data_IF_491167964378
#
_entry.id   IF_491167964378
#
_cell.length_a   1.000
_cell.length_b   1.000
_cell.length_c   1.000
_cell.angle_alpha   90.00
_cell.angle_beta   90.00
_cell.angle_gamma   90.00
#
_symmetry.space_group_name_H-M   'P 1'
#
loop_
_entity.id
_entity.type
_entity.pdbx_description
1 polymer ?
#
# COMPACT_ATOMS: atom_id res chain seq x y z
N UNK A 1 -100.82 81.35 38.64
CA UNK A 1 -99.46 81.78 38.70
C UNK A 1 -98.30 80.98 39.03
N UNK A 2 -98.28 80.29 40.59
CA UNK A 2 -96.96 80.04 41.18
C UNK A 2 -96.51 78.05 40.49
N UNK A 3 -97.75 77.68 40.30
CA UNK A 3 -97.42 76.43 39.54
C UNK A 3 -97.20 75.94 38.11
N UNK A 4 -97.42 77.43 37.82
CA UNK A 4 -97.24 77.69 36.15
C UNK A 4 -96.12 77.60 35.96
N UNK A 5 -95.46 78.76 36.82
CA UNK A 5 -94.08 78.99 36.17
C UNK A 5 -93.22 77.79 37.19
N UNK A 6 -93.54 77.26 37.41
CA UNK A 6 -92.14 75.72 38.67
C UNK A 6 -92.67 74.13 37.88
N UNK A 7 -93.81 74.29 37.38
CA UNK A 7 -93.92 73.80 35.86
C UNK A 7 -92.96 73.84 34.60
N UNK A 8 -93.28 74.99 33.97
CA UNK A 8 -92.04 75.78 32.88
C UNK A 8 -90.72 75.28 33.17
N UNK A 9 -90.24 76.02 34.62
CA UNK A 9 -89.16 75.61 35.22
C UNK A 9 -88.35 73.91 35.20
N UNK A 10 -88.95 72.85 35.51
CA UNK A 10 -89.37 71.55 35.47
C UNK A 10 -88.95 70.94 34.18
N UNK A 11 -89.80 71.63 33.18
CA UNK A 11 -89.83 71.22 31.93
C UNK A 11 -88.20 71.47 31.12
N UNK A 12 -88.34 72.52 31.41
CA UNK A 12 -87.04 73.80 31.23
C UNK A 12 -85.54 72.85 31.57
N UNK A 13 -85.46 72.16 32.66
CA UNK A 13 -84.49 71.39 33.14
C UNK A 13 -84.78 70.08 32.75
N UNK A 14 -85.98 69.52 32.51
CA UNK A 14 -86.05 68.14 31.80
C UNK A 14 -85.14 68.31 30.86
N UNK A 15 -85.55 68.94 29.37
CA UNK A 15 -84.58 69.19 28.42
C UNK A 15 -83.11 69.12 28.71
N UNK A 16 -82.99 70.10 29.67
CA UNK A 16 -81.35 70.75 29.64
C UNK A 16 -80.87 69.12 30.11
N UNK A 17 -81.31 68.01 31.08
CA UNK A 17 -80.87 67.06 31.22
C UNK A 17 -81.17 66.39 30.28
N UNK A 18 -81.97 66.10 29.22
CA UNK A 18 -82.05 65.10 28.18
C UNK A 18 -80.81 65.60 27.06
N UNK A 19 -80.70 67.14 27.00
CA UNK A 19 -79.38 67.35 26.25
C UNK A 19 -78.04 66.89 26.86
N UNK A 20 -77.99 67.11 28.03
CA UNK A 20 -77.13 66.49 28.73
C UNK A 20 -76.62 65.06 28.52
N UNK A 21 -77.49 64.33 28.48
CA UNK A 21 -77.66 62.91 28.56
C UNK A 21 -77.61 62.48 27.52
N UNK A 22 -77.82 62.97 26.24
CA UNK A 22 -77.28 62.76 24.87
C UNK A 22 -75.90 62.69 24.42
N UNK A 23 -75.40 64.12 24.64
CA UNK A 23 -73.78 64.16 25.02
C UNK A 23 -73.36 63.64 25.58
N UNK A 24 -73.60 63.27 26.55
CA UNK A 24 -72.61 61.80 27.34
C UNK A 24 -72.68 60.76 26.73
N UNK A 25 -73.82 60.24 26.18
CA UNK A 25 -73.99 58.99 25.09
C UNK A 25 -73.39 59.16 24.26
N UNK A 26 -73.39 60.14 23.39
CA UNK A 26 -72.05 60.54 22.23
C UNK A 26 -70.81 60.44 22.19
N UNK A 27 -70.30 61.02 23.69
CA UNK A 27 -68.92 60.95 24.17
C UNK A 27 -68.91 59.51 25.05
N UNK A 28 -69.36 58.63 25.14
CA UNK A 28 -70.32 56.94 25.23
C UNK A 28 -69.40 56.11 24.35
N UNK A 29 -70.21 56.59 23.23
CA UNK A 29 -69.86 56.21 21.86
C UNK A 29 -69.13 56.12 21.50
N UNK A 30 -68.12 57.45 21.00
CA UNK A 30 -66.49 58.37 20.82
C UNK A 30 -65.84 57.22 21.62
N UNK A 31 -65.88 56.92 23.12
CA UNK A 31 -64.55 56.73 23.71
C UNK A 31 -64.46 55.32 23.19
N UNK A 32 -66.07 54.60 23.38
CA UNK A 32 -65.83 52.77 23.38
C UNK A 32 -65.35 52.77 21.43
N UNK A 33 -65.63 53.48 20.74
CA UNK A 33 -64.86 53.45 19.23
C UNK A 33 -63.33 53.54 19.08
N UNK A 34 -63.39 54.79 19.91
CA UNK A 34 -61.42 54.50 19.95
C UNK A 34 -60.85 53.77 20.68
N UNK A 35 -61.62 53.14 21.86
CA UNK A 35 -61.10 51.72 22.37
C UNK A 35 -60.98 50.78 21.54
N UNK A 36 -62.14 50.17 20.83
CA UNK A 36 -62.10 48.99 20.42
C UNK A 36 -61.10 49.18 18.73
N UNK A 37 -61.34 50.62 18.83
CA UNK A 37 -60.21 50.64 17.36
C UNK A 37 -58.56 50.45 17.84
N UNK A 38 -58.57 51.03 19.11
CA UNK A 38 -56.77 51.02 19.78
C UNK A 38 -56.34 49.39 20.19
N UNK A 39 -57.77 48.87 20.69
CA UNK A 39 -57.96 47.21 20.80
C UNK A 39 -57.03 46.37 19.84
N UNK A 40 -58.37 46.76 18.66
CA UNK A 40 -57.74 45.87 16.88
C UNK A 40 -56.37 46.26 17.12
N UNK A 41 -55.96 47.65 16.46
CA UNK A 41 -54.41 47.68 16.39
C UNK A 41 -53.65 47.17 17.27
N UNK A 42 -53.50 46.87 18.53
CA UNK A 42 -52.79 46.42 19.32
C UNK A 42 -52.89 44.86 18.99
N UNK A 43 -53.74 44.21 18.76
CA UNK A 43 -54.14 43.14 18.48
C UNK A 43 -53.44 42.76 17.33
N UNK A 44 -53.56 43.21 16.19
CA UNK A 44 -52.87 43.05 14.81
C UNK A 44 -51.76 43.12 15.12
N UNK A 45 -51.20 44.64 15.35
CA UNK A 45 -49.32 44.47 15.44
C UNK A 45 -48.28 43.48 16.75
N UNK A 46 -49.19 42.95 17.84
CA UNK A 46 -48.76 41.72 18.55
C UNK A 46 -49.14 40.83 17.74
N UNK A 47 -49.95 40.21 16.86
CA UNK A 47 -50.13 39.28 16.16
C UNK A 47 -49.20 38.97 15.14
N UNK A 48 -48.97 40.11 14.20
CA UNK A 48 -48.05 40.30 13.13
C UNK A 48 -46.50 39.83 13.60
N UNK A 49 -46.32 40.43 15.19
CA UNK A 49 -44.87 40.44 15.37
C UNK A 49 -44.95 38.91 16.03
N UNK A 50 -45.24 38.65 16.41
CA UNK A 50 -45.72 37.21 17.04
C UNK A 50 -45.29 36.21 15.76
N UNK A 51 -46.18 36.08 14.70
CA UNK A 51 -45.58 35.93 13.15
C UNK A 51 -44.64 35.73 12.92
N UNK A 52 -44.10 37.16 12.71
CA UNK A 52 -42.45 37.04 12.39
C UNK A 52 -41.57 36.45 13.65
N UNK A 53 -41.62 36.68 14.74
CA UNK A 53 -40.89 35.48 15.69
C UNK A 53 -41.21 34.05 15.67
N UNK A 54 -42.13 34.19 15.48
CA UNK A 54 -42.46 32.43 15.35
C UNK A 54 -41.56 31.72 13.81
N UNK A 55 -41.50 32.47 12.68
CA UNK A 55 -40.88 32.19 11.44
C UNK A 55 -39.37 32.22 11.47
N UNK A 56 -39.14 32.92 12.53
CA UNK A 56 -37.91 33.37 12.28
C UNK A 56 -37.33 31.84 13.02
N UNK A 57 -37.82 31.30 14.49
CA UNK A 57 -37.86 30.38 15.14
C UNK A 57 -37.66 29.08 14.62
N UNK A 58 -38.68 29.12 13.59
CA UNK A 58 -38.92 27.62 12.88
C UNK A 58 -37.45 27.79 11.71
N UNK A 59 -37.42 28.66 11.43
CA UNK A 59 -36.20 29.01 10.55
C UNK A 59 -34.69 28.60 11.10
N UNK A 60 -34.21 28.75 12.14
CA UNK A 60 -33.58 28.48 12.98
C UNK A 60 -33.01 26.96 13.68
N UNK A 61 -34.54 26.93 13.78
CA UNK A 61 -34.74 25.09 14.45
C UNK A 61 -34.46 24.39 12.87
N UNK A 62 -34.81 24.78 11.77
CA UNK A 62 -34.53 24.17 10.46
C UNK A 62 -33.31 23.60 10.48
N UNK A 63 -32.06 25.40 10.30
CA UNK A 63 -30.78 25.40 9.82
C UNK A 63 -30.24 24.43 11.04
N UNK A 64 -31.03 24.42 12.36
CA UNK A 64 -29.70 23.65 13.48
C UNK A 64 -30.00 21.92 13.26
N UNK A 65 -31.34 21.73 13.25
CA UNK A 65 -31.56 20.08 12.56
C UNK A 65 -30.95 19.88 11.13
N UNK A 66 -30.68 20.30 10.44
CA UNK A 66 -30.10 20.36 8.90
C UNK A 66 -28.56 20.08 9.42
N UNK A 67 -27.64 21.29 10.29
CA UNK A 67 -26.31 20.84 11.07
C UNK A 67 -26.12 19.75 11.90
N UNK A 68 -27.00 19.51 12.88
CA UNK A 68 -27.43 18.44 13.50
C UNK A 68 -27.14 16.96 12.37
N UNK A 69 -27.79 16.65 11.61
CA UNK A 69 -27.89 15.80 10.84
C UNK A 69 -26.97 15.46 9.91
N UNK A 70 -26.07 16.62 9.34
CA UNK A 70 -25.24 16.73 8.01
C UNK A 70 -23.61 16.12 9.06
N UNK A 71 -23.53 16.76 10.41
CA UNK A 71 -22.24 16.32 11.32
C UNK A 71 -22.41 15.09 11.78
N UNK A 72 -24.06 14.18 11.66
CA UNK A 72 -24.24 12.99 12.88
C UNK A 72 -24.20 11.70 11.08
N UNK A 73 -24.18 12.04 10.03
CA UNK A 73 -23.82 11.61 8.70
C UNK A 73 -22.65 11.23 8.41
N UNK A 74 -21.45 12.44 8.88
CA UNK A 74 -20.50 12.49 9.25
C UNK A 74 -19.61 11.62 9.83
N UNK A 75 -20.02 11.48 11.25
CA UNK A 75 -19.75 10.40 12.17
C UNK A 75 -19.53 9.50 11.89
N UNK A 76 -21.07 9.17 11.57
CA UNK A 76 -21.11 7.85 10.67
C UNK A 76 -20.42 6.97 9.78
N UNK A 77 -20.08 8.02 8.90
CA UNK A 77 -19.39 8.02 8.01
C UNK A 77 -17.80 7.42 8.20
N UNK A 78 -17.34 8.16 9.20
CA UNK A 78 -15.83 8.01 9.61
C UNK A 78 -15.63 6.65 10.53
N UNK A 79 -16.90 6.44 11.12
CA UNK A 79 -16.67 5.66 12.00
C UNK A 79 -16.64 4.05 11.30
N UNK A 80 -17.41 4.21 9.51
CA UNK A 80 -17.82 2.87 8.75
C UNK A 80 -16.12 3.09 8.27
N UNK A 81 -15.39 4.21 7.96
CA UNK A 81 -14.05 4.26 7.14
C UNK A 81 -12.89 3.29 8.40
N UNK A 82 -13.14 3.95 9.68
CA UNK A 82 -11.93 3.45 10.80
C UNK A 82 -12.56 2.04 10.88
N UNK A 83 -13.67 1.68 11.04
CA UNK A 83 -13.99 0.07 10.87
C UNK A 83 -13.71 -0.67 9.75
N UNK A 84 -13.54 -0.42 8.69
CA UNK A 84 -12.72 -0.85 7.43
C UNK A 84 -11.03 -0.85 7.22
N UNK A 85 -10.37 0.51 7.83
CA UNK A 85 -9.25 0.20 8.17
C UNK A 85 -8.67 -0.59 9.08
N UNK A 86 -9.55 -0.73 10.23
CA UNK A 86 -9.03 -1.94 11.38
C UNK A 86 -8.86 -3.29 10.95
N UNK A 87 -10.26 -3.54 9.83
CA UNK A 87 -10.37 -4.69 9.35
C UNK A 87 -8.89 -5.32 8.43
N UNK A 88 -8.95 -4.18 7.39
CA UNK A 88 -7.43 -4.50 7.21
C UNK A 88 -5.94 -4.43 7.68
N UNK A 89 -6.19 -3.72 8.65
CA UNK A 89 -5.03 -4.08 9.01
C UNK A 89 -4.74 -5.31 9.64
N UNK A 90 -5.95 -5.94 10.81
CA UNK A 90 -6.03 -7.62 11.01
C UNK A 90 -5.72 -8.06 10.47
N UNK A 91 -6.07 -8.62 8.84
CA UNK A 91 -5.70 -9.16 7.70
C UNK A 91 -4.57 -9.26 7.66
N UNK A 92 -3.98 -8.00 7.69
CA UNK A 92 -2.34 -8.10 7.02
C UNK A 92 -1.44 -8.08 8.65
N UNK A 93 -2.19 -8.06 9.56
CA UNK A 93 -1.56 -8.82 10.54
C UNK A 93 -1.30 -10.28 10.59
N UNK A 94 -2.48 -11.16 10.62
CA UNK A 94 -2.98 -12.78 10.17
C UNK A 94 -1.87 -13.09 8.92
N UNK A 95 -1.78 -12.28 7.58
CA UNK A 95 -1.02 -12.85 6.82
C UNK A 95 0.35 -12.59 6.85
N UNK A 96 0.72 -11.35 7.90
CA UNK A 96 2.14 -11.52 7.99
C UNK A 96 2.33 -12.82 9.40
N UNK A 97 1.61 -13.55 10.14
CA UNK A 97 1.84 -14.04 11.19
C UNK A 97 1.55 -16.12 10.41
N UNK A 98 0.74 -15.70 9.15
CA UNK A 98 1.28 -17.11 8.46
C UNK A 98 2.22 -17.06 7.82
N UNK A 99 2.62 -15.82 7.08
CA UNK A 99 3.99 -15.99 6.42
C UNK A 99 5.33 -16.87 7.25
N UNK A 100 4.81 -16.06 8.62
CA UNK A 100 6.26 -16.29 9.60
C UNK A 100 6.18 -17.56 10.18
N UNK A 101 5.14 -17.98 10.13
CA UNK A 101 4.83 -19.83 10.61
C UNK A 101 5.06 -20.14 9.52
N UNK A 102 5.14 -20.59 8.09
CA UNK A 102 5.32 -21.04 7.11
C UNK A 102 7.11 -20.96 6.66
N UNK A 103 7.45 -19.80 6.90
CA UNK A 103 8.88 -19.89 7.15
C UNK A 103 9.38 -20.44 7.85
N UNK A 104 8.75 -20.54 9.14
CA UNK A 104 9.44 -21.56 10.38
C UNK A 104 9.60 -22.93 10.12
N UNK A 105 8.16 -23.13 9.29
CA UNK A 105 7.94 -24.68 8.90
C UNK A 105 8.87 -24.77 7.83
N UNK A 106 9.23 -23.94 6.72
CA UNK A 106 10.28 -24.47 5.76
C UNK A 106 11.64 -24.36 5.97
N UNK A 107 11.94 -23.49 7.02
CA UNK A 107 12.93 -23.62 8.09
C UNK A 107 13.45 -25.29 7.84
N UNK A 108 14.39 -26.41 7.88
CA UNK A 108 14.53 -27.13 8.70
C UNK A 108 14.49 -26.89 10.32
N UNK A 109 14.17 -27.44 11.24
CA UNK A 109 13.90 -27.53 12.15
C UNK A 109 15.40 -27.63 13.69
N UNK A 110 15.89 -26.15 13.41
CA UNK A 110 17.52 -26.18 13.81
C UNK A 110 17.31 -26.72 15.25
N UNK A 111 17.52 -27.68 15.48
CA UNK A 111 17.25 -27.83 17.42
C UNK A 111 18.83 -27.30 17.61
N UNK A 112 19.17 -26.14 17.93
CA UNK A 112 20.46 -25.75 18.53
C UNK A 112 21.84 -26.32 18.52
N UNK A 113 21.73 -26.52 16.68
CA UNK A 113 23.38 -27.51 16.73
C UNK A 113 23.81 -26.14 16.68
N UNK A 114 25.04 -25.58 16.51
CA UNK A 114 26.16 -24.65 16.17
C UNK A 114 25.79 -24.57 14.67
N UNK A 115 25.53 -23.54 14.17
CA UNK A 115 25.72 -23.38 12.56
C UNK A 115 27.09 -23.58 11.54
N UNK A 116 27.41 -24.68 11.35
CA UNK A 116 28.72 -24.91 10.92
C UNK A 116 28.84 -23.73 9.47
N UNK A 117 29.15 -23.09 9.19
CA UNK A 117 29.46 -22.26 7.83
C UNK A 117 30.34 -23.57 6.84
N UNK A 118 29.61 -24.18 6.52
CA UNK A 118 30.55 -24.99 5.45
C UNK A 118 30.22 -24.41 4.21
N UNK A 119 31.58 -23.70 3.73
CA UNK A 119 31.68 -23.35 2.30
C UNK A 119 32.27 -24.30 1.07
N UNK A 120 31.50 -24.25 0.47
CA UNK A 120 31.34 -25.17 -0.86
C UNK A 120 31.60 -24.55 -2.00
N UNK A 121 33.35 -24.51 -2.47
CA UNK A 121 33.32 -24.57 -3.67
C UNK A 121 32.78 -25.12 -4.53
N UNK A 122 32.39 -24.24 -6.00
CA UNK A 122 31.68 -24.16 -7.25
C UNK A 122 31.60 -23.19 -8.73
N UNK A 123 32.35 -23.63 -9.84
CA UNK A 123 32.15 -22.80 -10.71
C UNK A 123 31.21 -22.00 -11.70
N UNK A 124 30.92 -20.91 -11.92
CA UNK A 124 29.70 -20.54 -12.55
C UNK A 124 30.96 -19.95 -13.94
N UNK A 125 30.22 -20.56 -15.00
CA UNK A 125 30.77 -20.05 -16.46
C UNK A 125 29.48 -19.47 -17.22
N UNK A 126 30.21 -18.27 -17.49
CA UNK A 126 29.07 -17.77 -18.54
C UNK A 126 29.97 -17.66 -20.16
N UNK A 127 29.08 -18.57 -21.62
CA UNK A 127 29.42 -18.20 -22.40
C UNK A 127 28.43 -17.12 -23.06
N UNK A 128 29.46 -16.39 -23.89
CA UNK A 128 28.48 -14.90 -24.58
C UNK A 128 28.92 -15.38 -26.11
N UNK A 129 27.88 -15.62 -26.83
CA UNK A 129 28.29 -15.34 -28.05
C UNK A 129 26.61 -14.31 -28.63
N UNK A 130 27.44 -13.09 -29.29
CA UNK A 130 26.55 -12.22 -29.48
C UNK A 130 25.77 -11.18 -28.31
N UNK A 131 24.65 -11.92 -28.37
CA UNK A 131 23.51 -10.83 -27.37
C UNK A 131 23.04 -11.91 -26.36
N UNK A 132 23.46 -13.61 -26.84
CA UNK A 132 23.01 -14.80 -25.94
C UNK A 132 24.28 -14.84 -25.32
N UNK A 133 23.62 -15.20 -23.71
CA UNK A 133 24.27 -15.78 -22.60
C UNK A 133 23.65 -17.19 -22.57
N UNK A 134 24.89 -17.98 -21.78
CA UNK A 134 24.60 -19.08 -21.52
C UNK A 134 24.88 -19.60 -20.61
N UNK A 135 25.13 -19.44 -19.49
CA UNK A 135 25.15 -19.66 -17.82
C UNK A 135 25.52 -21.57 -17.42
N UNK A 136 26.79 -21.95 -17.15
CA UNK A 136 26.67 -23.59 -16.84
C UNK A 136 27.70 -23.68 -15.30
N UNK A 137 26.78 -24.02 -14.54
CA UNK A 137 27.87 -24.56 -13.22
C UNK A 137 28.57 -25.49 -13.48
N UNK A 138 29.39 -25.77 -12.81
CA UNK A 138 30.49 -26.78 -12.31
C UNK A 138 30.21 -27.06 -10.76
N UNK A 139 29.64 -28.27 -10.45
CA UNK A 139 29.65 -28.61 -8.97
C UNK A 139 30.90 -29.31 -8.44
N UNK A 140 31.30 -29.31 -7.01
CA UNK A 140 32.37 -29.69 -7.01
C UNK A 140 32.22 -31.00 -7.41
N UNK A 141 33.25 -31.64 -7.79
CA UNK A 141 33.25 -33.09 -8.87
C UNK A 141 34.71 -33.82 -8.68
N UNK A 142 34.89 -35.17 -8.89
CA UNK A 142 36.29 -35.46 -8.71
C UNK A 142 36.47 -35.71 -10.25
N UNK A 143 37.77 -36.04 -10.97
CA UNK A 143 38.06 -36.81 -12.20
C UNK A 143 37.50 -37.71 -11.96
N UNK A 144 36.88 -38.49 -12.90
CA UNK A 144 36.40 -39.88 -13.34
C UNK A 144 37.33 -40.46 -14.01
N UNK A 145 37.95 -41.84 -13.65
CA UNK A 145 39.10 -42.47 -13.63
C UNK A 145 38.49 -43.34 -14.76
N UNK A 146 37.17 -43.97 -15.13
CA UNK A 146 37.04 -45.21 -16.21
C UNK A 146 37.66 -44.73 -17.43
N UNK A 147 38.54 -45.30 -17.79
CA UNK A 147 38.95 -44.90 -18.89
C UNK A 147 39.44 -44.33 -19.88
N UNK A 148 39.91 -43.42 -19.03
CA UNK A 148 40.20 -41.54 -19.68
C UNK A 148 41.28 -41.69 -20.77
N UNK A 149 42.29 -42.12 -20.74
CA UNK A 149 43.37 -41.98 -21.77
C UNK A 149 42.99 -42.33 -23.46
N UNK A 150 41.69 -43.27 -23.32
CA UNK A 150 40.71 -43.56 -24.55
C UNK A 150 40.29 -42.66 -25.13
N UNK A 151 39.25 -42.31 -24.16
CA UNK A 151 38.32 -41.16 -24.68
C UNK A 151 38.53 -39.83 -25.02
N UNK A 152 39.68 -39.28 -24.54
CA UNK A 152 40.14 -37.98 -24.06
C UNK A 152 40.47 -37.39 -25.72
N UNK A 153 41.25 -37.86 -26.66
CA UNK A 153 41.65 -37.99 -27.69
C UNK A 153 40.70 -37.24 -28.63
N UNK A 154 39.53 -37.46 -28.40
CA UNK A 154 38.51 -36.45 -28.49
C UNK A 154 37.86 -35.37 -27.73
N UNK A 155 38.14 -34.95 -26.53
CA UNK A 155 37.02 -34.67 -25.58
C UNK A 155 37.63 -33.14 -25.35
N UNK A 156 38.34 -32.26 -26.08
CA UNK A 156 38.64 -30.85 -25.68
C UNK A 156 36.66 -30.07 -26.40
N UNK A 157 35.69 -30.53 -26.68
CA UNK A 157 34.35 -29.95 -26.81
C UNK A 157 33.60 -29.92 -25.45
N UNK A 158 32.83 -28.61 -25.25
CA UNK A 158 32.23 -28.35 -24.23
C UNK A 158 31.07 -29.36 -23.59
N UNK A 159 31.01 -30.51 -24.17
CA UNK A 159 30.12 -31.04 -23.85
C UNK A 159 31.12 -32.68 -22.79
N UNK A 160 32.30 -33.02 -23.48
CA UNK A 160 33.26 -33.88 -23.31
C UNK A 160 33.81 -33.57 -21.75
N UNK A 161 33.90 -32.15 -21.36
CA UNK A 161 34.75 -31.67 -19.86
C UNK A 161 33.86 -32.41 -18.57
N UNK A 162 32.51 -31.75 -19.22
CA UNK A 162 31.60 -32.21 -18.37
C UNK A 162 31.56 -33.46 -17.51
N UNK A 163 31.75 -34.98 -19.20
CA UNK A 163 31.79 -36.28 -18.47
C UNK A 163 33.35 -36.98 -18.01
N UNK A 164 34.08 -35.31 -17.65
CA UNK A 164 34.98 -36.11 -17.14
C UNK A 164 35.04 -35.55 -15.50
N UNK A 165 34.23 -34.63 -14.91
CA UNK A 165 33.69 -34.71 -14.17
C UNK A 165 32.54 -35.25 -13.26
N UNK A 166 33.10 -35.86 -12.18
CA UNK A 166 31.80 -37.04 -11.24
C UNK A 166 31.30 -35.70 -10.11
N UNK A 167 30.38 -35.47 -10.38
CA UNK A 167 29.64 -34.47 -9.13
C UNK A 167 29.77 -35.71 -7.96
N UNK A 168 30.13 -34.82 -7.15
CA UNK A 168 30.45 -35.40 -5.28
C UNK A 168 28.95 -35.95 -5.28
N UNK A 169 27.82 -35.08 -5.37
CA UNK A 169 26.44 -34.76 -4.64
C UNK A 169 25.49 -34.53 -5.88
N UNK A 170 24.78 -35.31 -6.37
CA UNK A 170 23.82 -34.92 -7.31
C UNK A 170 22.44 -34.18 -6.18
N UNK A 171 22.06 -33.68 -5.62
CA UNK A 171 21.48 -33.00 -4.25
C UNK A 171 21.90 -31.20 -4.84
N UNK A 172 23.21 -31.34 -4.76
CA UNK A 172 23.99 -30.29 -4.87
C UNK A 172 24.45 -29.83 -6.35
N UNK A 173 24.52 -30.38 -7.09
CA UNK A 173 24.43 -30.56 -8.67
C UNK A 173 22.97 -29.43 -8.60
N UNK A 174 21.60 -30.73 -8.15
CA UNK A 174 20.32 -29.87 -8.82
C UNK A 174 20.58 -28.53 -8.03
N UNK A 175 20.62 -28.49 -7.30
CA UNK A 175 20.43 -26.88 -6.56
C UNK A 175 21.03 -26.22 -7.55
N UNK A 176 22.48 -26.30 -7.51
CA UNK A 176 23.25 -25.25 -8.65
C UNK A 176 22.48 -25.15 -9.93
N UNK A 177 21.90 -26.13 -10.45
CA UNK A 177 21.73 -26.35 -11.70
C UNK A 177 20.04 -25.34 -11.56
N UNK A 178 19.54 -25.40 -10.48
CA UNK A 178 18.23 -24.22 -10.44
C UNK A 178 18.70 -22.58 -9.99
N UNK A 179 19.76 -22.57 -9.33
CA UNK A 179 20.70 -21.33 -9.19
C UNK A 179 20.82 -20.95 -10.90
N UNK A 180 21.41 -21.27 -12.01
CA UNK A 180 21.47 -21.52 -13.03
C UNK A 180 19.94 -20.97 -13.71
N UNK A 181 19.09 -21.57 -13.42
CA UNK A 181 17.31 -21.34 -14.36
C UNK A 181 16.82 -20.34 -13.70
N UNK A 182 17.12 -19.86 -12.13
CA UNK A 182 16.66 -18.29 -11.51
C UNK A 182 17.86 -17.18 -12.18
N UNK A 183 18.87 -17.41 -12.47
CA UNK A 183 19.65 -16.59 -13.19
C UNK A 183 18.95 -16.24 -14.38
N UNK A 184 18.74 -17.08 -15.12
CA UNK A 184 18.11 -17.16 -16.72
C UNK A 184 16.40 -16.27 -16.82
N UNK A 185 15.73 -16.52 -15.16
CA UNK A 185 14.74 -15.96 -15.07
C UNK A 185 14.70 -14.67 -14.68
N UNK A 186 15.85 -14.22 -13.60
CA UNK A 186 15.67 -12.68 -13.39
C UNK A 186 16.66 -11.96 -13.83
N UNK A 187 16.36 -10.72 -14.39
CA UNK A 187 17.40 -9.41 -14.94
C UNK A 187 18.22 -9.02 -13.92
N UNK A 188 17.44 -9.16 -12.71
CA UNK A 188 18.03 -7.86 -11.79
C UNK A 188 19.24 -8.64 -10.79
N UNK A 189 18.96 -10.67 -10.93
CA UNK A 189 19.82 -11.21 -10.36
C UNK A 189 20.41 -11.40 -11.10
N UNK A 190 20.60 -11.30 -12.44
CA UNK A 190 21.63 -11.68 -13.21
C UNK A 190 23.09 -10.73 -13.24
N UNK A 191 22.52 -9.36 -13.38
CA UNK A 191 23.08 -8.61 -13.34
C UNK A 191 23.64 -8.10 -12.07
N UNK A 192 23.64 -8.26 -11.09
CA UNK A 192 24.17 -8.75 -9.59
C UNK A 192 25.01 -9.65 -9.72
N UNK A 193 24.79 -10.93 -10.08
CA UNK A 193 25.52 -11.91 -10.22
C UNK A 193 27.41 -11.31 -10.78
N UNK A 194 27.12 -11.24 -12.40
CA UNK A 194 27.83 -10.79 -12.98
C UNK A 194 28.62 -9.52 -12.84
N UNK A 195 28.22 -8.61 -11.84
CA UNK A 195 28.98 -7.90 -10.94
C UNK A 195 30.08 -8.40 -10.18
N UNK A 196 29.49 -9.81 -9.33
CA UNK A 196 30.36 -10.08 -8.50
C UNK A 196 31.55 -11.20 -9.48
N UNK A 197 30.50 -11.78 -10.13
CA UNK A 197 31.76 -12.80 -10.92
C UNK A 197 32.86 -11.96 -11.82
N UNK A 198 32.49 -10.42 -12.29
CA UNK A 198 33.68 -9.40 -12.14
C UNK A 198 34.32 -9.29 -11.92
N UNK A 199 34.48 -9.11 -10.70
CA UNK A 199 35.29 -8.85 -9.38
C UNK A 199 36.06 -9.93 -8.91
N UNK A 200 35.74 -10.88 -9.04
CA UNK A 200 35.88 -12.11 -9.01
C UNK A 200 36.35 -13.44 -9.63
N UNK A 201 36.92 -12.60 -11.03
CA UNK A 201 37.29 -13.50 -12.34
C UNK A 201 38.35 -14.23 -11.91
N UNK A 202 38.63 -15.63 -11.91
CA UNK A 202 39.95 -16.44 -11.19
C UNK A 202 40.55 -16.59 -12.52
N UNK A 203 40.04 -16.10 -14.14
CA UNK A 203 40.73 -15.95 -15.29
C UNK A 203 41.66 -14.94 -15.69
N UNK A 204 40.88 -13.49 -14.57
CA UNK A 204 42.04 -12.15 -14.52
C UNK A 204 43.13 -12.32 -13.78
N UNK A 205 43.28 -13.13 -13.10
CA UNK A 205 44.00 -13.56 -11.85
C UNK A 205 45.71 -14.20 -12.26
N UNK A 206 46.53 -12.83 -12.14
CA UNK A 206 47.59 -14.02 -12.89
C UNK A 206 48.26 -15.50 -12.11
N UNK A 207 48.39 -15.28 -10.90
CA UNK A 207 48.36 -16.65 -9.71
C UNK A 207 47.72 -17.86 -10.33
N UNK A 208 46.36 -17.68 -10.78
CA UNK A 208 45.47 -18.34 -11.05
C UNK A 208 46.13 -19.05 -12.20
N UNK A 209 46.14 -18.33 -13.30
CA UNK A 209 46.76 -18.20 -14.87
C UNK A 209 47.85 -19.33 -14.22
N UNK A 210 49.18 -19.16 -13.51
CA UNK A 210 50.32 -19.90 -13.43
C UNK A 210 50.06 -20.93 -13.08
N UNK A 211 48.81 -21.58 -12.23
CA UNK A 211 48.29 -22.64 -11.60
C UNK A 211 47.82 -23.04 -12.97
N UNK A 212 46.81 -22.76 -13.35
CA UNK A 212 46.35 -23.43 -14.30
C UNK A 212 47.28 -23.67 -16.18
N UNK A 213 48.26 -23.56 -16.07
CA UNK A 213 49.61 -23.50 -16.98
C UNK A 213 50.70 -24.70 -16.32
N UNK A 214 50.68 -25.03 -15.35
CA UNK A 214 51.30 -25.83 -14.56
C UNK A 214 50.38 -26.76 -14.63
N UNK A 215 48.44 -27.16 -14.31
CA UNK A 215 48.04 -28.37 -14.23
C UNK A 215 47.54 -28.76 -15.44
N UNK A 216 47.45 -28.02 -16.90
CA UNK A 216 47.17 -27.96 -18.20
C UNK A 216 48.86 -29.15 -18.94
N UNK A 217 49.97 -28.84 -17.97
CA UNK A 217 51.35 -29.81 -18.53
C UNK A 217 50.81 -31.25 -17.60
N UNK A 218 50.97 -30.51 -16.75
CA UNK A 218 50.43 -32.17 -15.59
C UNK A 218 49.69 -33.32 -16.38
N UNK A 219 48.21 -32.56 -16.92
CA UNK A 219 47.55 -33.20 -17.75
C UNK A 219 48.08 -34.09 -18.40
N UNK A 220 49.32 -33.14 -19.40
CA UNK A 220 49.66 -33.23 -20.40
C UNK A 220 50.89 -34.70 -20.37
N UNK A 221 51.35 -34.43 -19.49
CA UNK A 221 52.54 -35.12 -19.03
C UNK A 221 51.50 -36.81 -18.45
N UNK A 222 50.34 -36.91 -18.22
CA UNK A 222 50.02 -37.72 -17.86
C UNK A 222 48.97 -38.67 -19.02
N UNK A 223 48.80 -37.93 -20.41
CA UNK A 223 48.51 -38.20 -21.68
C UNK A 223 47.02 -38.14 -21.68
N UNK A 224 46.98 -36.96 -20.94
CA UNK A 224 44.88 -36.86 -21.07
C UNK A 224 45.07 -35.70 -22.38
N UNK A 225 46.12 -35.07 -22.58
CA UNK A 225 45.88 -33.71 -23.73
C UNK A 225 47.24 -34.29 -25.09
N UNK A 226 46.82 -34.11 -25.69
CA UNK A 226 47.80 -33.87 -26.88
C UNK A 226 48.89 -32.73 -26.88
N UNK A 227 49.79 -32.91 -27.24
CA UNK A 227 50.85 -31.66 -27.32
C UNK A 227 50.36 -30.59 -28.52
N UNK A 228 49.43 -30.77 -29.44
CA UNK A 228 48.88 -29.48 -30.20
C UNK A 228 47.58 -29.21 -29.43
N UNK A 229 46.80 -30.11 -28.67
CA UNK A 229 45.61 -29.38 -27.60
C UNK A 229 46.08 -28.33 -26.40
N UNK A 230 47.47 -29.09 -25.99
CA UNK A 230 48.07 -27.98 -25.06
C UNK A 230 48.63 -26.81 -25.36
N UNK A 231 49.21 -26.82 -26.25
CA UNK A 231 49.33 -25.52 -27.29
C UNK A 231 48.00 -24.76 -27.63
N UNK A 232 47.16 -25.04 -28.20
CA UNK A 232 45.62 -24.08 -28.31
C UNK A 232 45.31 -23.48 -26.71
N UNK A 233 45.18 -24.26 -25.95
CA UNK A 233 44.74 -24.21 -24.83
C UNK A 233 45.71 -23.13 -23.95
N UNK A 234 46.78 -23.08 -23.91
CA UNK A 234 47.98 -22.18 -23.58
C UNK A 234 48.00 -21.08 -24.45
N UNK A 235 48.13 -20.99 -25.62
CA UNK A 235 48.03 -19.74 -26.24
C UNK A 235 46.69 -18.91 -26.17
N UNK A 236 45.43 -19.36 -26.03
CA UNK A 236 44.25 -18.99 -25.80
C UNK A 236 44.05 -18.72 -23.50
N UNK A 237 44.88 -19.17 -23.11
CA UNK A 237 44.85 -18.50 -21.74
C UNK A 237 46.10 -16.95 -21.69
N UNK A 238 47.02 -17.13 -22.56
CA UNK A 238 47.51 -15.53 -22.84
C UNK A 238 47.34 -15.01 -23.31
N UNK A 239 46.05 -15.16 -24.33
CA UNK A 239 45.13 -14.56 -24.92
C UNK A 239 44.06 -13.04 -24.15
N UNK A 240 43.97 -14.06 -22.88
CA UNK A 240 43.05 -13.43 -21.59
C UNK A 240 44.05 -12.40 -21.17
N UNK A 241 45.78 -12.28 -21.23
CA UNK A 241 45.86 -11.38 -20.47
C UNK A 241 45.90 -9.95 -21.16
#
# INVERSE_FOLDING_TARGET
EYWRQRLKSSKMRFLEIEKKLEEIGKKIEEVNSKRNFEISRLKSEYASKAEKYLMEVKRLEAARDAKIKMSREAAESLEDFTSKIIGQINMLIDARKLALKNLREMGYPAYKRKTILAYMPFFLVCYSRDLKKRYVSFPPSIANTMDGVSKIKRALRPYAVRSLLQEYSLPIANLLNRLVNSILQNPVLEDTILKICAKSNLLKQRSFREDVKAGLKDLAEEGWLSEEELENLTSRLKALS
#
